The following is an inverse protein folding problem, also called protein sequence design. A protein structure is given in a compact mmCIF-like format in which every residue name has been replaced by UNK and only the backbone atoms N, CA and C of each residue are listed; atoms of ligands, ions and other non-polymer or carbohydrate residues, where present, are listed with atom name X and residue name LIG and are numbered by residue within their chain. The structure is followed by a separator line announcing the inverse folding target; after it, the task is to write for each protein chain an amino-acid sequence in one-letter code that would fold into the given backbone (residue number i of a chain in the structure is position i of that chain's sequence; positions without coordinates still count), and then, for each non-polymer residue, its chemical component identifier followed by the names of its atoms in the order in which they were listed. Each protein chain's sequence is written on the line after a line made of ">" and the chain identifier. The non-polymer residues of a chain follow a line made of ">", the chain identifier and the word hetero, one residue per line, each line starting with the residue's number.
data_IF_510644932873
#
_entry.id   IF_510644932873
#
_cell.length_a   1.000
_cell.length_b   1.000
_cell.length_c   1.000
_cell.angle_alpha   90.00
_cell.angle_beta   90.00
_cell.angle_gamma   90.00
#
_symmetry.space_group_name_H-M   'P 1'
#
loop_
_entity.id
_entity.type
_entity.pdbx_description
1 polymer ?
#
# COMPACT_ATOMS: atom_id res chain seq x y z
N UNK A 1 11.87 2.56 -26.72
CA UNK A 1 12.68 2.85 -25.49
C UNK A 1 12.06 2.42 -24.40
N UNK A 2 11.84 1.08 -23.53
CA UNK A 2 11.00 1.01 -22.02
C UNK A 2 12.26 1.73 -21.40
N UNK A 3 12.29 2.81 -20.46
CA UNK A 3 13.12 2.99 -19.66
C UNK A 3 12.67 2.21 -18.36
N UNK A 4 13.72 1.34 -18.01
CA UNK A 4 13.34 0.40 -16.96
C UNK A 4 13.43 1.53 -15.90
N UNK A 5 12.28 2.32 -14.75
CA UNK A 5 12.21 3.06 -13.88
C UNK A 5 12.95 1.85 -12.82
N UNK A 6 14.67 2.13 -12.45
CA UNK A 6 15.64 1.19 -11.79
C UNK A 6 15.45 2.30 -10.71
N UNK A 7 14.54 2.18 -9.65
CA UNK A 7 14.56 2.99 -8.58
C UNK A 7 15.64 2.78 -7.46
N UNK A 8 16.72 3.91 -7.46
CA UNK A 8 17.65 3.75 -7.40
C UNK A 8 18.12 4.11 -5.69
N UNK A 9 17.51 4.96 -5.29
CA UNK A 9 17.84 5.64 -3.90
C UNK A 9 16.55 4.84 -2.96
N UNK A 10 17.24 4.62 -1.64
CA UNK A 10 16.32 4.47 -0.46
C UNK A 10 15.12 4.68 -0.30
N UNK A 11 14.98 6.14 -0.73
CA UNK A 11 13.25 6.54 -0.47
C UNK A 11 12.74 6.11 -1.77
N UNK A 12 12.57 6.47 -2.85
CA UNK A 12 12.54 5.61 -4.21
C UNK A 12 11.85 3.95 -3.77
N UNK A 13 13.03 3.14 -3.29
CA UNK A 13 12.71 1.82 -3.07
C UNK A 13 10.99 1.60 -2.00
N UNK A 14 11.29 2.81 -0.90
CA UNK A 14 10.44 2.91 -0.29
C UNK A 14 9.13 3.30 -0.76
N UNK A 15 9.13 4.11 -1.21
CA UNK A 15 7.85 5.08 -2.07
C UNK A 15 7.33 3.77 -2.69
N UNK A 16 7.96 2.82 -3.76
CA UNK A 16 7.84 1.74 -4.56
C UNK A 16 6.60 0.73 -3.45
N UNK A 17 7.18 -0.25 -2.15
CA UNK A 17 6.72 -0.61 -1.42
C UNK A 17 5.68 0.16 -0.41
N UNK A 18 5.71 1.44 -0.48
CA UNK A 18 4.19 1.71 0.25
C UNK A 18 3.18 1.75 -0.94
N UNK A 19 3.05 1.90 -2.47
CA UNK A 19 2.50 2.00 -3.54
C UNK A 19 1.85 0.31 -3.53
N UNK A 20 2.99 -0.82 -3.63
CA UNK A 20 2.87 -1.75 -3.85
C UNK A 20 1.69 -2.51 -2.52
N UNK A 21 2.00 -1.84 -0.94
CA UNK A 21 1.32 -2.43 0.04
C UNK A 21 -0.75 -1.63 -0.85
N UNK A 22 -0.70 -0.63 -1.41
CA UNK A 22 -1.82 0.32 -1.74
C UNK A 22 -2.49 -0.87 -2.42
N UNK A 23 -1.87 -1.35 -3.91
CA UNK A 23 -2.40 -2.66 -4.49
C UNK A 23 -2.79 -3.95 -3.76
N UNK A 24 -1.90 -4.40 -2.90
CA UNK A 24 -2.12 -5.77 -2.48
C UNK A 24 -3.62 -4.93 -1.53
N UNK A 25 -3.61 -4.00 -0.77
CA UNK A 25 -4.54 -3.72 -0.27
C UNK A 25 -5.85 -3.63 -0.88
N UNK A 26 -6.38 -3.07 -2.09
CA UNK A 26 -7.10 -3.48 -3.40
C UNK A 26 -7.51 -4.05 -3.96
N UNK A 27 -6.97 -5.40 -3.66
CA UNK A 27 -6.61 -6.61 -3.87
C UNK A 27 -7.57 -7.78 -2.60
N UNK A 28 -6.80 -7.45 -1.71
CA UNK A 28 -7.46 -7.94 -0.62
C UNK A 28 -9.20 -7.47 -0.35
N UNK A 29 -9.39 -6.14 -0.60
CA UNK A 29 -11.06 -5.63 -0.16
C UNK A 29 -11.71 -6.05 -1.69
N UNK A 30 -11.09 -6.56 -2.85
CA UNK A 30 -12.24 -7.28 -3.53
C UNK A 30 -12.12 -8.93 -3.39
N UNK A 31 -11.40 -9.58 -2.37
CA UNK A 31 -11.45 -10.79 -1.78
C UNK A 31 -10.50 -11.43 -2.68
N UNK A 32 -9.36 -10.90 -2.90
CA UNK A 32 -8.44 -11.43 -3.94
C UNK A 32 -7.21 -11.25 -2.83
N UNK A 33 -7.03 -12.82 -2.29
CA UNK A 33 -5.90 -13.01 -0.70
C UNK A 33 -4.58 -13.87 -1.34
N UNK A 34 -3.63 -13.52 -1.41
CA UNK A 34 -2.29 -14.51 -1.54
C UNK A 34 -2.28 -14.93 -0.70
N UNK A 35 -2.50 -16.73 -0.90
CA UNK A 35 -2.62 -17.81 -0.11
C UNK A 35 -1.35 -17.83 1.19
N UNK A 36 -0.36 -17.44 0.81
CA UNK A 36 0.71 -18.36 1.01
C UNK A 36 1.80 -16.94 1.86
N UNK A 37 1.28 -15.55 1.83
CA UNK A 37 2.02 -14.45 1.88
C UNK A 37 1.15 -13.69 2.86
N UNK A 38 2.01 -12.66 3.65
CA UNK A 38 1.74 -11.82 4.80
C UNK A 38 0.46 -11.11 4.33
N UNK A 39 -0.88 -10.57 4.65
CA UNK A 39 -1.83 -9.75 4.16
C UNK A 39 -1.43 -8.50 4.21
N UNK A 40 -1.38 -7.47 3.04
CA UNK A 40 -1.48 -6.35 3.09
C UNK A 40 -2.21 -5.64 3.99
N UNK A 41 -3.18 -6.01 4.62
CA UNK A 41 -3.89 -5.35 5.20
C UNK A 41 -3.50 -5.45 6.84
N UNK A 42 -2.95 -6.71 6.85
CA UNK A 42 -2.16 -6.50 8.31
C UNK A 42 -1.17 -5.15 8.31
N UNK A 43 0.23 -5.84 7.33
CA UNK A 43 0.87 -4.78 7.18
C UNK A 43 0.71 -2.94 7.31
N UNK A 44 -0.79 -2.58 6.85
CA UNK A 44 -1.01 -1.32 6.67
C UNK A 44 -1.21 -1.37 7.75
N UNK A 45 -2.73 -1.87 8.81
CA UNK A 45 -2.78 -1.94 9.95
C UNK A 45 -1.39 -1.51 11.01
N UNK A 46 -0.40 -2.55 11.16
CA UNK A 46 0.73 -1.96 11.48
C UNK A 46 1.14 -0.98 11.37
N UNK A 47 1.61 -0.37 10.25
CA UNK A 47 2.27 0.45 9.96
C UNK A 47 1.59 2.00 10.53
N UNK A 48 0.29 2.21 10.06
CA UNK A 48 -0.22 3.28 10.20
C UNK A 48 -1.14 3.09 12.03
N UNK A 49 -0.82 2.19 12.59
CA UNK A 49 -1.49 1.89 14.31
C UNK A 49 -2.67 2.15 14.24
N UNK A 50 -3.53 1.58 13.14
CA UNK A 50 -4.87 1.95 13.33
C UNK A 50 -5.53 0.27 13.57
N UNK A 51 -6.52 0.44 14.23
CA UNK A 51 -7.42 -0.63 14.56
C UNK A 51 -8.55 -1.06 13.18
N UNK A 52 -8.61 -0.43 12.10
CA UNK A 52 -9.69 -0.28 11.09
C UNK A 52 -9.66 -1.64 10.77
N UNK A 53 -10.85 -2.31 10.87
CA UNK A 53 -11.09 -4.01 10.47
C UNK A 53 -11.24 -4.23 9.15
N UNK A 54 -12.38 -3.23 8.55
CA UNK A 54 -13.08 -3.14 7.46
C UNK A 54 -11.89 -2.92 6.73
N UNK A 55 -12.00 -3.68 5.17
CA UNK A 55 -10.92 -3.35 4.59
C UNK A 55 -11.09 -2.07 3.45
N UNK A 56 -12.24 -1.58 3.39
CA UNK A 56 -12.72 -0.78 2.60
C UNK A 56 -12.01 0.69 2.83
N UNK A 57 -12.36 0.92 4.12
CA UNK A 57 -12.21 1.98 5.32
C UNK A 57 -10.99 2.10 5.22
N UNK A 58 -10.49 0.75 5.83
CA UNK A 58 -8.37 0.68 5.67
C UNK A 58 -8.12 1.15 4.48
N UNK A 59 -8.42 1.13 3.21
CA UNK A 59 -8.14 1.25 1.87
C UNK A 59 -8.08 2.73 1.82
N UNK A 60 -9.57 3.22 2.13
CA UNK A 60 -9.36 4.95 1.94
C UNK A 60 -8.64 5.74 3.33
N UNK A 61 -8.51 4.98 4.50
CA UNK A 61 -7.84 5.52 5.81
C UNK A 61 -6.15 5.62 5.12
N UNK A 62 -5.72 4.71 3.98
CA UNK A 62 -4.53 4.29 4.10
C UNK A 62 -4.04 4.98 2.41
N UNK A 63 -4.78 5.46 0.95
CA UNK A 63 -4.92 6.13 0.54
C UNK A 63 -4.65 7.94 1.06
N UNK A 64 -5.09 8.25 2.19
CA UNK A 64 -5.08 9.12 2.41
C UNK A 64 -3.74 9.96 3.20
N UNK A 65 -3.43 8.87 3.91
CA UNK A 65 -2.22 8.72 4.22
C UNK A 65 -1.08 8.78 3.19
N UNK A 66 -0.98 7.65 2.14
CA UNK A 66 -0.27 8.10 1.24
C UNK A 66 -0.38 9.55 0.49
N UNK A 67 -1.40 10.15 0.29
CA UNK A 67 -1.68 11.46 -0.50
C UNK A 67 -1.07 12.49 0.62
N UNK A 68 -1.25 12.34 1.96
CA UNK A 68 -0.70 13.30 2.79
C UNK A 68 0.64 13.81 2.93
N UNK A 69 0.86 12.39 2.69
CA UNK A 69 2.74 12.24 2.26
C UNK A 69 3.52 12.80 0.99
N UNK A 70 2.52 12.94 0.02
CA UNK A 70 2.77 12.99 -1.17
C UNK A 70 3.40 12.24 -1.95
N UNK A 71 3.12 10.78 -1.27
CA UNK A 71 3.55 9.39 -2.06
C UNK A 71 2.64 9.22 -3.46
N UNK A 72 1.01 9.96 -2.97
CA UNK A 72 -0.38 9.57 -4.10
C UNK A 72 -0.65 11.12 -4.97
N UNK A 73 -0.78 10.91 -6.00
CA UNK A 73 -0.91 12.36 -6.69
C UNK A 73 -2.60 12.81 -6.41
N UNK A 74 -3.52 13.27 -5.95
CA UNK A 74 -4.74 13.38 -5.55
C UNK A 74 -5.36 13.18 -7.08
#
# INVERSE_FOLDING_TARGET
>A
MNQSLVASTPDQIFAYRLLALRAGLKLESLGMTLSRKEKASKIVRHLMSTRTRNLKDLLAEYESFLRSNGFLQA
#
